data_IF_475630384277
#
_entry.id   IF_475630384277
#
_cell.length_a   1.000
_cell.length_b   1.000
_cell.length_c   1.000
_cell.angle_alpha   90.00
_cell.angle_beta   90.00
_cell.angle_gamma   90.00
#
_symmetry.space_group_name_H-M   'P 1'
#
loop_
_entity.id
_entity.type
_entity.pdbx_description
1 polymer ?
#
# COMPACT_ATOMS: atom_id res chain seq x y z
N UNK A 1 -0.81 -0.22 -12.73
CA UNK A 1 -0.54 -1.26 -14.07
C UNK A 1 -1.36 -2.70 -13.41
N UNK A 2 -0.55 -3.60 -14.67
CA UNK A 2 -1.25 -5.11 -14.45
C UNK A 2 -0.10 -6.00 -13.89
N UNK A 3 0.12 -6.48 -12.80
CA UNK A 3 1.19 -6.86 -11.82
C UNK A 3 1.41 -8.21 -12.62
N UNK A 4 2.46 -8.74 -12.70
CA UNK A 4 2.44 -10.51 -13.26
C UNK A 4 3.63 -10.78 -12.40
N UNK A 5 3.19 -11.88 -11.18
CA UNK A 5 4.18 -12.86 -10.30
C UNK A 5 4.97 -14.01 -11.36
N UNK A 6 5.65 -14.54 -10.77
CA UNK A 6 6.44 -15.62 -11.07
C UNK A 6 5.79 -16.57 -10.46
N UNK A 7 5.51 -17.78 -11.35
CA UNK A 7 5.05 -19.17 -10.21
C UNK A 7 5.94 -19.64 -9.35
N UNK A 8 5.81 -19.52 -7.96
CA UNK A 8 6.80 -20.28 -6.68
C UNK A 8 7.21 -19.08 -6.19
N UNK A 9 7.40 -18.04 -6.49
CA UNK A 9 7.73 -16.65 -5.96
C UNK A 9 6.86 -16.77 -4.58
N UNK A 10 6.10 -17.04 -5.01
CA UNK A 10 5.01 -16.46 -3.17
C UNK A 10 5.54 -17.83 -2.28
N UNK A 11 6.16 -18.86 -2.54
CA UNK A 11 6.57 -19.30 -1.54
C UNK A 11 8.16 -19.47 -1.47
N UNK A 12 9.15 -19.06 -2.09
CA UNK A 12 10.36 -18.87 -2.22
C UNK A 12 10.86 -19.52 -3.33
N UNK A 13 10.22 -19.68 -4.31
CA UNK A 13 11.32 -21.40 -5.20
C UNK A 13 12.10 -20.37 -6.12
N UNK A 14 13.47 -21.59 -5.69
CA UNK A 14 15.08 -21.27 -6.39
C UNK A 14 15.54 -22.23 -7.19
N UNK A 15 16.07 -21.42 -8.08
CA UNK A 15 17.03 -21.82 -8.97
C UNK A 15 18.46 -21.86 -8.14
N UNK A 16 18.77 -21.86 -7.30
CA UNK A 16 19.96 -21.80 -6.82
C UNK A 16 21.41 -20.63 -7.68
N UNK A 17 20.12 -19.30 -7.88
CA UNK A 17 21.45 -18.37 -8.07
C UNK A 17 21.24 -18.46 -10.03
N UNK A 18 21.14 -19.13 -10.34
CA UNK A 18 21.01 -19.89 -11.90
C UNK A 18 19.75 -18.47 -12.41
N UNK A 19 20.29 -18.18 -13.29
CA UNK A 19 19.42 -17.01 -13.78
C UNK A 19 19.20 -17.49 -15.53
N UNK A 20 19.01 -18.65 -15.40
CA UNK A 20 18.93 -18.56 -17.23
C UNK A 20 18.51 -20.56 -17.31
N UNK A 21 17.54 -21.02 -16.59
CA UNK A 21 17.64 -22.63 -16.20
C UNK A 21 16.99 -22.95 -17.51
N UNK A 22 16.97 -22.26 -19.07
CA UNK A 22 16.62 -22.48 -19.72
C UNK A 22 16.31 -24.40 -20.76
N UNK A 23 17.15 -25.08 -19.77
CA UNK A 23 17.24 -26.19 -20.41
C UNK A 23 17.80 -27.33 -19.63
N UNK A 24 17.29 -27.10 -18.22
CA UNK A 24 16.85 -27.55 -17.10
C UNK A 24 15.26 -28.11 -16.69
N UNK A 25 15.43 -29.60 -17.20
CA UNK A 25 14.12 -29.82 -16.69
C UNK A 25 14.65 -31.10 -15.77
N UNK A 26 14.81 -30.92 -14.16
CA UNK A 26 14.50 -31.13 -13.20
C UNK A 26 14.74 -30.15 -11.44
N UNK A 27 14.64 -30.55 -10.20
CA UNK A 27 14.44 -29.68 -9.45
C UNK A 27 14.95 -28.71 -9.19
N UNK A 28 15.80 -28.16 -10.22
CA UNK A 28 16.29 -26.77 -9.94
C UNK A 28 14.74 -25.88 -10.48
N UNK A 29 14.09 -26.32 -11.41
CA UNK A 29 13.01 -25.67 -12.18
C UNK A 29 11.63 -26.23 -11.74
N UNK A 30 11.60 -27.65 -11.02
CA UNK A 30 10.21 -27.99 -10.78
C UNK A 30 9.73 -26.86 -9.03
N UNK A 31 8.46 -27.08 -9.15
CA UNK A 31 8.10 -26.08 -7.95
C UNK A 31 7.88 -27.57 -7.31
N UNK A 32 8.38 -27.16 -5.67
CA UNK A 32 8.50 -28.69 -4.60
C UNK A 32 7.23 -28.02 -3.93
N UNK A 33 5.82 -28.45 -4.13
CA UNK A 33 4.60 -28.31 -3.56
C UNK A 33 4.79 -29.00 -2.28
N UNK A 34 5.40 -30.02 -1.77
CA UNK A 34 5.37 -30.74 -0.97
C UNK A 34 7.02 -30.54 0.16
N UNK A 35 7.34 -29.53 -0.39
CA UNK A 35 8.73 -29.63 0.04
C UNK A 35 8.60 -27.75 0.92
N UNK A 36 7.43 -27.00 0.74
CA UNK A 36 7.19 -25.75 1.02
C UNK A 36 8.01 -25.83 2.52
N UNK A 37 8.73 -24.73 3.06
CA UNK A 37 9.58 -24.70 4.38
C UNK A 37 8.37 -23.40 5.20
N UNK A 38 8.50 -23.85 6.60
CA UNK A 38 8.07 -22.84 7.55
C UNK A 38 7.85 -21.44 6.61
N UNK A 39 8.90 -20.27 6.69
CA UNK A 39 8.96 -19.60 6.00
C UNK A 39 8.38 -19.04 4.65
N UNK A 40 8.27 -20.26 3.67
CA UNK A 40 7.73 -20.20 2.51
C UNK A 40 6.30 -20.12 2.41
N UNK A 41 5.67 -20.72 3.87
CA UNK A 41 4.53 -20.61 4.42
C UNK A 41 4.00 -19.01 4.57
N UNK A 42 4.64 -18.56 5.39
CA UNK A 42 4.61 -16.85 6.12
C UNK A 42 4.65 -16.16 4.87
N UNK A 43 5.54 -16.22 3.84
CA UNK A 43 5.97 -15.59 2.19
C UNK A 43 4.49 -15.81 1.60
N UNK A 44 4.13 -17.16 1.46
CA UNK A 44 2.61 -17.39 0.93
C UNK A 44 1.54 -16.81 1.44
N UNK A 45 1.04 -16.51 2.86
CA UNK A 45 0.38 -15.56 3.24
C UNK A 45 0.48 -14.03 3.29
N UNK A 46 1.50 -13.80 3.61
CA UNK A 46 1.80 -12.07 2.91
C UNK A 46 1.51 -11.93 1.18
N UNK A 47 1.81 -13.01 0.31
CA UNK A 47 1.47 -12.42 -1.10
C UNK A 47 -0.16 -12.19 -1.24
N UNK A 48 -0.82 -13.28 -0.36
CA UNK A 48 -1.97 -13.47 -0.32
C UNK A 48 -2.59 -11.78 0.46
N UNK A 49 -1.93 -11.92 1.21
CA UNK A 49 -2.73 -10.38 2.02
C UNK A 49 -2.54 -9.34 1.05
N UNK A 50 -1.01 -9.24 0.19
CA UNK A 50 -1.20 -8.15 -0.87
C UNK A 50 -2.30 -8.37 -2.26
N UNK A 51 -2.09 -9.36 -2.68
CA UNK A 51 -3.29 -9.51 -3.38
C UNK A 51 -4.81 -9.24 -3.19
N UNK A 52 -4.88 -9.57 -1.57
CA UNK A 52 -6.30 -9.45 -1.27
C UNK A 52 -6.62 -7.87 -1.29
N UNK A 53 -5.80 -7.00 -0.39
CA UNK A 53 -5.56 -5.61 -0.58
C UNK A 53 -5.28 -5.20 -1.63
N UNK A 54 -4.60 -5.82 -2.58
CA UNK A 54 -4.65 -5.07 -3.96
C UNK A 54 -6.15 -5.25 -4.66
N UNK A 55 -6.90 -5.82 -4.59
CA UNK A 55 -7.82 -6.46 -5.10
C UNK A 55 -9.42 -5.35 -4.16
N UNK A 56 -9.12 -5.06 -3.11
CA UNK A 56 -9.75 -4.55 -1.88
C UNK A 56 -9.74 -2.21 -2.45
N UNK A 57 -8.53 -2.31 -2.67
CA UNK A 57 -8.16 -0.90 -2.73
C UNK A 57 -8.41 -0.40 -4.21
N UNK A 58 -9.46 -0.15 -5.29
CA UNK A 58 -9.08 0.84 -6.55
C UNK A 58 -8.48 1.38 -6.70
N UNK A 59 -7.67 2.44 -6.26
CA UNK A 59 -6.85 3.28 -6.40
C UNK A 59 -5.37 2.31 -6.54
N UNK A 60 -5.58 1.88 -6.42
CA UNK A 60 -4.05 0.81 -6.50
C UNK A 60 -3.97 0.20 -7.87
N UNK A 61 -5.01 0.10 -8.76
CA UNK A 61 -5.46 -0.62 -10.20
C UNK A 61 -5.77 0.18 -11.04
N UNK A 62 -6.53 1.83 -11.04
CA UNK A 62 -7.12 3.19 -11.70
C UNK A 62 -6.01 2.99 -13.00
N UNK A 63 -6.95 2.97 -14.06
CA UNK A 63 -6.61 2.98 -15.64
C UNK A 63 -6.15 4.00 -16.07
N UNK A 64 -6.32 4.94 -14.93
CA UNK A 64 -5.55 6.57 -15.54
C UNK A 64 -4.03 6.60 -14.77
N UNK A 65 -3.38 7.55 -15.46
CA UNK A 65 -2.18 7.73 -14.81
C UNK A 65 -2.30 9.14 -13.82
N UNK A 66 -1.45 8.82 -13.08
CA UNK A 66 -1.50 10.18 -11.78
C UNK A 66 -0.81 11.34 -12.28
N UNK A 67 -1.26 12.47 -12.49
CA UNK A 67 -0.72 13.67 -12.56
C UNK A 67 -0.22 14.28 -11.79
N UNK A 68 -0.33 14.24 -10.69
CA UNK A 68 0.62 14.83 -9.18
C UNK A 68 0.07 16.77 -9.10
N UNK A 69 -1.15 17.03 -9.77
CA UNK A 69 -1.71 17.86 -10.50
C UNK A 69 -2.85 18.26 -10.02
N UNK A 70 -2.49 19.55 -8.78
CA UNK A 70 -3.83 20.01 -8.54
C UNK A 70 -5.64 20.10 -9.15
N UNK A 71 -6.34 19.79 -8.92
CA UNK A 71 -7.79 19.94 -10.00
C UNK A 71 -8.73 21.30 -8.85
N UNK A 72 -8.93 22.51 -9.61
CA UNK A 72 -9.53 23.07 -8.66
C UNK A 72 -10.51 22.79 -8.82
N UNK A 73 -10.99 22.47 -9.53
CA UNK A 73 -12.56 22.36 -9.69
C UNK A 73 -13.63 21.04 -8.59
N UNK A 74 -12.14 20.50 -8.26
CA UNK A 74 -12.57 19.03 -7.33
C UNK A 74 -11.92 19.48 -6.22
N UNK A 75 -11.33 20.51 -5.75
CA UNK A 75 -10.24 20.79 -4.92
C UNK A 75 -8.98 19.25 -4.40
N UNK A 76 -8.60 18.88 -4.93
CA UNK A 76 -8.48 17.66 -5.12
C UNK A 76 -7.23 17.38 -5.59
N UNK A 77 -5.79 17.01 -5.32
CA UNK A 77 -4.44 16.25 -6.13
C UNK A 77 -4.65 14.45 -6.52
N UNK A 78 -4.35 13.88 -7.20
CA UNK A 78 -4.32 12.89 -7.09
C UNK A 78 -3.40 11.89 -6.59
N UNK A 79 -2.13 12.51 -6.60
CA UNK A 79 -1.03 12.50 -5.72
C UNK A 79 -0.12 13.30 -5.38
N UNK A 80 0.56 13.06 -4.45
CA UNK A 80 1.64 13.75 -3.23
C UNK A 80 2.39 13.00 -3.01
N UNK A 81 3.62 13.73 -3.61
CA UNK A 81 4.72 12.78 -2.94
C UNK A 81 5.31 13.46 -1.83
N UNK A 82 5.54 12.38 -0.46
CA UNK A 82 5.95 13.17 0.56
C UNK A 82 7.70 13.27 1.04
N UNK A 83 8.42 14.29 1.52
CA UNK A 83 9.51 14.23 2.00
C UNK A 83 9.47 12.94 3.11
N UNK A 84 10.21 12.48 3.95
CA UNK A 84 10.12 11.99 5.97
C UNK A 84 9.96 12.96 6.30
N UNK A 85 9.97 14.61 6.43
CA UNK A 85 9.51 15.29 7.10
C UNK A 85 7.79 15.63 7.12
N UNK A 86 7.26 14.80 6.07
CA UNK A 86 6.02 14.67 5.84
C UNK A 86 5.36 15.93 5.26
N UNK A 87 6.39 16.75 4.40
CA UNK A 87 5.86 17.83 3.63
C UNK A 87 5.92 17.77 2.23
N UNK A 88 5.75 17.79 1.29
CA UNK A 88 5.45 17.97 -0.24
C UNK A 88 6.83 18.12 -1.10
N UNK A 89 7.59 17.04 -1.75
CA UNK A 89 8.76 17.28 -2.62
C UNK A 89 8.78 18.54 -3.16
N UNK A 90 9.73 18.94 -3.31
CA UNK A 90 9.90 20.34 -4.34
C UNK A 90 10.90 19.82 -5.49
N UNK A 91 11.02 20.58 -6.44
CA UNK A 91 12.29 19.72 -7.49
C UNK A 91 13.55 20.21 -7.23
N UNK A 92 14.21 20.59 -5.76
CA UNK A 92 15.45 20.15 -5.17
C UNK A 92 15.69 18.90 -4.85
N UNK A 93 14.38 18.38 -3.91
CA UNK A 93 14.16 16.59 -3.26
C UNK A 93 14.39 15.37 -4.91
N UNK A 94 14.15 15.67 -5.62
CA UNK A 94 13.61 14.89 -6.62
C UNK A 94 15.12 15.00 -7.08
N UNK A 95 15.61 15.99 -7.02
CA UNK A 95 17.18 15.91 -7.63
C UNK A 95 18.13 15.51 -6.16
N UNK A 96 17.98 15.26 -5.61
CA UNK A 96 18.46 14.74 -4.25
C UNK A 96 19.18 13.34 -4.63
N UNK A 97 20.07 12.77 -5.23
CA UNK A 97 20.14 11.74 -5.23
C UNK A 97 20.70 10.66 -4.15
N UNK A 98 20.47 11.33 -2.68
CA UNK A 98 20.83 11.02 -1.83
C UNK A 98 19.11 10.83 -1.11
N UNK A 99 18.18 11.41 -1.53
CA UNK A 99 16.69 11.06 -0.82
C UNK A 99 16.79 9.31 -0.84
N UNK A 100 16.44 8.63 -0.13
CA UNK A 100 16.20 7.05 -0.74
C UNK A 100 15.09 6.93 0.61
N UNK A 101 14.62 7.70 1.48
CA UNK A 101 13.09 7.62 1.70
C UNK A 101 12.21 8.43 1.30
N UNK A 102 10.95 8.12 1.03
CA UNK A 102 9.55 9.01 0.40
C UNK A 102 8.56 8.49 0.80
N UNK A 103 7.30 9.20 1.01
CA UNK A 103 5.73 9.01 0.89
C UNK A 103 5.27 9.24 -0.67
N UNK A 104 4.76 8.51 -0.92
CA UNK A 104 3.08 8.57 -2.01
C UNK A 104 2.13 8.27 -1.28
N UNK A 105 1.24 9.87 -1.25
CA UNK A 105 0.00 9.89 -0.81
C UNK A 105 -0.65 10.02 -2.21
N UNK A 106 -1.75 8.81 -2.03
CA UNK A 106 -2.70 8.13 -3.08
C UNK A 106 -3.95 8.94 -2.39
N UNK A 107 -4.38 10.28 -3.26
CA UNK A 107 -6.26 10.32 -2.63
C UNK A 107 -7.20 10.14 -3.05
N UNK A 108 -7.64 9.12 -2.21
CA UNK A 108 -9.50 8.93 -2.56
C UNK A 108 -9.92 9.69 -3.13
N UNK A 109 -9.97 10.72 -3.09
CA UNK A 109 -11.00 11.99 -3.48
C UNK A 109 -11.00 12.46 -4.93
N UNK A 110 -9.74 12.09 -5.18
CA UNK A 110 -9.50 12.49 -6.97
C UNK A 110 -10.24 11.12 -7.90
N UNK A 111 -10.40 12.03 -8.83
CA UNK A 111 -11.56 11.34 -9.80
C UNK A 111 -10.91 10.03 -10.60
N UNK A 112 -11.79 9.04 -9.95
CA UNK A 112 -11.22 7.73 -10.70
C UNK A 112 -11.46 7.08 -11.82
N UNK A 113 -12.19 7.94 -12.94
CA UNK A 113 -12.75 7.30 -14.52
C UNK A 113 -12.67 9.05 -15.56
N UNK A 114 -12.98 8.64 -16.43
CA UNK A 114 -13.05 9.69 -17.54
C UNK A 114 -13.96 10.42 -17.28
N UNK A 115 -15.19 10.60 -15.97
CA UNK A 115 -16.31 11.04 -15.87
C UNK A 115 -15.50 11.75 -14.56
N UNK A 116 -16.08 13.87 -15.36
CA UNK A 116 -15.54 14.85 -14.05
C UNK A 116 -16.91 14.79 -12.82
N UNK A 117 -15.86 13.60 -11.78
CA UNK A 117 -16.97 13.59 -10.45
C UNK A 117 -15.60 13.23 -9.54
N UNK A 118 -15.50 13.79 -8.34
CA UNK A 118 -14.94 13.13 -7.08
C UNK A 118 -15.45 11.70 -6.76
N UNK A 119 -13.56 11.30 -6.49
CA UNK A 119 -13.63 9.99 -6.26
C UNK A 119 -14.47 10.12 -4.65
N UNK A 120 -14.76 8.51 -4.32
CA UNK A 120 -15.12 7.89 -3.09
C UNK A 120 -14.05 7.18 -2.41
N UNK A 121 -13.32 6.99 -3.16
CA UNK A 121 -12.08 5.69 -2.31
C UNK A 121 -11.67 5.61 -1.51
N UNK A 122 -10.59 5.17 -0.36
CA UNK A 122 -9.96 5.07 0.44
C UNK A 122 -8.64 5.99 0.17
N UNK A 123 -7.87 6.85 1.26
CA UNK A 123 -6.75 7.45 0.37
C UNK A 123 -5.81 6.19 1.37
N UNK A 124 -4.88 6.40 0.16
CA UNK A 124 -3.49 5.52 1.37
C UNK A 124 -2.32 6.45 0.78
N UNK A 125 -1.14 5.95 1.58
CA UNK A 125 0.15 6.63 2.09
C UNK A 125 0.92 5.25 1.68
N UNK A 126 2.18 5.59 0.96
CA UNK A 126 2.73 4.08 1.03
C UNK A 126 3.97 4.96 1.34
N UNK A 127 4.94 4.32 1.86
CA UNK A 127 6.43 5.20 2.39
C UNK A 127 6.97 3.87 2.05
N UNK A 128 8.10 4.28 1.48
CA UNK A 128 9.27 3.85 0.67
C UNK A 128 10.67 3.88 1.57
N UNK A 129 11.42 3.48 2.09
CA UNK A 129 12.79 3.13 2.72
C UNK A 129 13.33 2.24 1.97
N UNK A 130 14.55 2.87 0.93
CA UNK A 130 15.52 2.73 0.24
C UNK A 130 17.32 2.64 0.82
N UNK A 131 17.08 3.51 2.13
CA UNK A 131 17.97 3.42 2.89
C UNK A 131 18.44 2.46 3.74
N UNK A 132 19.54 2.13 4.10
CA UNK A 132 20.05 1.21 5.21
C UNK A 132 19.76 1.17 6.83
N UNK A 133 19.29 2.07 7.51
CA UNK A 133 19.06 2.09 8.25
C UNK A 133 17.93 3.10 8.42
N UNK A 134 17.15 3.16 9.74
CA UNK A 134 16.06 4.01 10.18
C UNK A 134 15.73 5.40 9.82
N UNK A 135 14.83 5.29 9.24
CA UNK A 135 14.60 6.69 8.92
C UNK A 135 12.89 7.52 9.75
N UNK A 136 12.67 8.12 10.79
CA UNK A 136 11.72 9.00 11.01
C UNK A 136 11.11 9.49 9.79
N UNK A 137 9.56 9.21 9.84
CA UNK A 137 8.80 9.26 8.52
C UNK A 137 7.47 10.32 9.64
N UNK A 138 7.41 10.91 9.33
CA UNK A 138 6.16 12.10 9.64
C UNK A 138 4.72 11.73 9.22
N UNK A 139 3.92 11.28 10.10
CA UNK A 139 2.68 11.12 9.10
C UNK A 139 1.78 12.45 8.87
N UNK A 140 1.42 12.61 7.56
CA UNK A 140 0.86 14.26 7.50
C UNK A 140 -0.46 14.11 7.34
N UNK A 141 -0.71 15.27 7.76
CA UNK A 141 -2.60 15.78 8.20
C UNK A 141 -3.20 15.39 6.36
N UNK A 142 -3.94 14.88 6.17
CA UNK A 142 -4.91 15.28 5.12
C UNK A 142 -6.29 15.61 5.27
N UNK A 143 -7.36 15.70 4.49
CA UNK A 143 -8.63 16.66 4.95
C UNK A 143 -8.85 15.39 4.46
N UNK A 144 -10.84 15.38 5.72
CA UNK A 144 -11.56 14.15 5.70
C UNK A 144 -10.72 13.08 6.79
N UNK A 145 -9.69 12.98 6.93
CA UNK A 145 -9.06 12.36 7.83
C UNK A 145 -8.81 11.96 9.15
N UNK A 146 -9.05 11.15 10.30
CA UNK A 146 -9.00 11.59 11.64
C UNK A 146 -7.27 11.05 12.23
N UNK A 147 -7.28 10.03 11.01
CA UNK A 147 -6.20 9.20 11.66
C UNK A 147 -5.24 7.97 10.44
N UNK A 148 -4.07 7.68 10.81
CA UNK A 148 -3.61 6.68 9.90
C UNK A 148 -3.83 5.47 10.42
N UNK A 149 -4.04 4.33 9.40
CA UNK A 149 -3.90 2.82 10.21
C UNK A 149 -2.79 1.76 9.17
N UNK A 150 -1.77 1.47 9.63
CA UNK A 150 -0.93 0.82 8.75
C UNK A 150 -1.46 -0.43 8.42
N UNK A 151 -1.49 -1.26 7.34
CA UNK A 151 -2.00 -1.67 6.53
C UNK A 151 -0.96 -3.09 6.26
N UNK A 152 0.46 -2.89 6.30
CA UNK A 152 1.52 -3.31 5.93
C UNK A 152 2.69 -2.50 6.20
N UNK A 153 3.73 -3.51 6.75
CA UNK A 153 5.54 -3.06 7.45
C UNK A 153 5.78 -3.96 6.81
N UNK A 154 6.71 -4.06 6.09
CA UNK A 154 7.48 -5.41 5.73
C UNK A 154 8.41 -5.67 6.97
N UNK A 155 8.23 -4.94 7.79
CA UNK A 155 9.15 -5.44 8.56
C UNK A 155 8.80 -6.29 9.93
N UNK A 156 7.43 -5.91 9.89
CA UNK A 156 6.17 -6.78 11.22
C UNK A 156 5.53 -7.45 10.00
N UNK A 157 5.70 -8.88 10.08
CA UNK A 157 4.56 -9.69 9.39
C UNK A 157 3.24 -9.77 9.88
N UNK A 158 2.60 -9.38 10.99
CA UNK A 158 1.50 -9.06 11.50
C UNK A 158 1.30 -7.73 11.68
N UNK A 159 1.49 -6.72 11.08
CA UNK A 159 1.41 -5.14 12.18
C UNK A 159 0.23 -5.20 12.76
N UNK A 160 0.20 -5.25 14.17
CA UNK A 160 -1.07 -5.52 15.32
C UNK A 160 -2.08 -4.52 14.53
N UNK A 161 -3.39 -4.98 14.26
CA UNK A 161 -4.30 -4.54 13.72
C UNK A 161 -5.04 -3.29 14.20
N UNK A 162 -4.47 -2.52 15.82
CA UNK A 162 -4.97 -2.04 16.41
C UNK A 162 -3.60 -0.50 16.57
N UNK A 163 -2.60 -0.41 15.44
CA UNK A 163 -1.76 0.49 15.15
C UNK A 163 -2.73 1.80 14.14
N UNK A 164 -3.18 2.35 14.91
CA UNK A 164 -4.07 3.69 14.78
C UNK A 164 -2.98 4.98 15.29
N UNK A 165 -2.54 5.55 14.33
CA UNK A 165 -1.71 6.50 14.20
C UNK A 165 -2.24 7.91 13.74
N UNK A 166 -1.71 8.65 14.69
CA UNK A 166 -2.48 10.37 14.96
C UNK A 166 -1.64 10.70 13.78
N UNK A 167 -1.87 12.37 13.01
CA UNK A 167 -0.98 13.24 12.37
C UNK A 167 -0.39 13.73 13.63
N UNK A 168 0.85 13.92 12.53
CA UNK A 168 2.32 14.09 13.25
C UNK A 168 2.80 13.01 13.92
N UNK A 169 2.27 11.80 13.97
CA UNK A 169 3.06 10.78 14.83
C UNK A 169 4.39 10.52 13.69
N UNK A 170 5.35 10.04 14.49
CA UNK A 170 6.97 10.20 13.95
C UNK A 170 7.01 8.29 14.06
N UNK A 171 6.97 7.87 12.47
CA UNK A 171 7.11 6.46 12.48
C UNK A 171 8.34 6.08 12.44
N UNK A 172 8.85 4.88 13.02
CA UNK A 172 10.41 4.35 12.68
C UNK A 172 10.17 3.70 11.47
N UNK A 173 10.40 3.99 10.17
CA UNK A 173 10.50 3.12 8.97
C UNK A 173 11.92 2.54 8.96
N UNK A 174 11.76 1.06 9.22
CA UNK A 174 13.32 0.41 9.54
C UNK A 174 14.00 0.00 7.81
N UNK A 175 15.07 -0.11 7.90
CA UNK A 175 15.76 0.17 6.75
C UNK A 175 15.39 -1.20 5.37
N UNK A 176 15.55 -0.55 4.96
CA UNK A 176 15.16 -1.80 3.33
C UNK A 176 13.38 -2.01 3.70
N UNK A 177 12.69 -0.87 3.98
CA UNK A 177 11.49 -1.44 4.31
C UNK A 177 10.10 -0.83 3.46
N UNK A 178 8.95 -1.17 3.18
CA UNK A 178 7.69 -0.58 2.81
C UNK A 178 6.89 -1.07 3.35
N UNK A 179 5.78 0.38 3.31
CA UNK A 179 4.92 0.22 4.48
C UNK A 179 3.75 1.11 3.64
N UNK A 180 2.44 0.59 3.85
CA UNK A 180 1.41 0.86 3.20
C UNK A 180 0.16 0.87 4.44
N UNK A 181 -0.39 3.03 4.50
CA UNK A 181 -1.18 2.91 5.43
C UNK A 181 -2.32 3.36 4.76
N UNK A 182 -3.71 3.26 5.20
CA UNK A 182 -5.09 3.69 4.72
C UNK A 182 -5.82 4.80 6.05
N UNK A 183 -6.15 6.07 5.39
CA UNK A 183 -6.78 7.06 6.10
C UNK A 183 -8.41 6.59 6.69
N UNK A 184 -7.99 6.47 7.96
CA UNK A 184 -9.10 6.36 8.79
C UNK A 184 -10.17 8.08 8.74
N UNK A 185 -11.38 7.77 7.80
CA UNK A 185 -11.53 9.10 7.47
C UNK A 185 -12.72 9.48 9.19
N UNK A 186 -12.71 10.91 8.93
CA UNK A 186 -14.30 11.21 10.50
C UNK A 186 -15.74 10.61 10.11
N UNK A 187 -15.94 10.09 10.60
CA UNK A 187 -17.45 9.75 10.79
C UNK A 187 -18.27 10.92 10.49
N UNK A 188 -18.66 10.68 9.73
CA UNK A 188 -19.84 11.56 9.21
C UNK A 188 -20.92 11.47 10.35
N UNK A 189 -21.15 12.33 11.17
CA UNK A 189 -22.88 12.11 11.70
C UNK A 189 -23.93 12.56 10.57
N UNK A 190 -24.52 10.97 10.15
CA UNK A 190 -25.51 10.96 9.72
C UNK A 190 -26.84 12.22 10.36
N UNK A 191 -27.58 13.06 9.92
CA UNK A 191 -28.34 13.86 10.42
C UNK A 191 -29.67 12.28 9.49
N UNK A 192 -29.53 12.20 10.70
CA UNK A 192 -31.17 11.24 10.15
C UNK A 192 -32.16 11.73 9.19
N UNK A 193 -32.07 11.79 7.68
CA UNK A 193 -33.35 12.19 7.27
C UNK A 193 -33.56 10.12 6.57
N UNK A 194 -34.84 9.79 7.80
CA UNK A 194 -35.01 8.29 7.13
C UNK A 194 -34.95 7.61 6.18
N UNK A 195 -34.35 6.60 5.55
CA UNK A 195 -35.11 5.27 5.28
C UNK A 195 -33.60 4.61 5.75
N UNK A 196 -33.55 3.06 6.42
CA UNK A 196 -32.91 2.35 6.53
C UNK A 196 -32.37 1.45 5.71
N UNK A 197 -30.70 1.51 5.67
CA UNK A 197 -29.96 0.60 5.09
C UNK A 197 -28.85 0.51 5.69
N UNK A 198 -27.83 0.30 6.53
CA UNK A 198 -27.19 0.27 7.19
C UNK A 198 -26.08 -0.19 6.13
N UNK A 199 -24.69 0.15 5.74
CA UNK A 199 -23.88 -0.68 5.48
C UNK A 199 -22.62 0.01 6.08
N UNK A 200 -22.14 -1.11 6.82
CA UNK A 200 -20.66 -0.68 7.84
C UNK A 200 -19.96 -0.72 6.67
N UNK A 201 -18.52 0.74 6.57
CA UNK A 201 -17.66 0.45 5.82
C UNK A 201 -16.57 -0.28 7.06
N UNK A 202 -16.51 -1.32 7.62
CA UNK A 202 -15.89 -2.19 8.11
C UNK A 202 -14.75 -2.93 7.06
N UNK A 203 -13.67 -2.57 7.07
CA UNK A 203 -12.42 -3.27 5.92
C UNK A 203 -13.56 -4.92 6.21
N UNK A 204 -13.40 -5.52 5.25
CA UNK A 204 -14.43 -6.75 5.02
C UNK A 204 -13.25 -7.82 5.62
N UNK A 205 -13.62 -8.48 6.29
CA UNK A 205 -12.56 -9.42 7.04
C UNK A 205 -11.89 -10.22 5.60
N UNK A 206 -10.36 -10.84 6.10
CA UNK A 206 -9.55 -11.52 5.19
C UNK A 206 -10.30 -12.16 5.04
N UNK A 207 -9.98 -13.24 4.04
CA UNK A 207 -10.80 -15.04 3.55
C UNK A 207 -9.96 -15.64 4.29
N UNK A 208 -10.44 -15.98 5.21
CA UNK A 208 -9.78 -17.25 6.12
C UNK A 208 -9.58 -18.67 5.26
N UNK A 209 -10.53 -18.58 3.86
CA UNK A 209 -10.77 -20.04 3.25
C UNK A 209 -10.47 -19.99 2.13
N UNK A 210 -8.79 -20.22 1.55
CA UNK A 210 -9.00 -21.12 0.73
C UNK A 210 -7.94 -22.19 0.68
N UNK A 211 -8.48 -23.12 1.73
CA UNK A 211 -7.78 -24.65 1.80
C UNK A 211 -7.08 -25.32 -0.01
#
# INVERSE_FOLDING_TARGET
>A
GTPMMLAGDEFGHTQHGNNNAYAQDNEITWLAWDKIKPEGRELLEFTRKLIALRKTYPILHRGRFLAGRYNEELDVKDVTWLTPAGEEMDEGHWHDTKAKCFGMLLDGRAQPTGIKRRGDDATLLMVMNAHHDVVEFVLPEVPEGRSWVCLIDTNVPDPDESGVFPFGHRYEVTGRSMLVFVLEKERRRRQRLGVSTELDLAPPPMPTDLV
#
